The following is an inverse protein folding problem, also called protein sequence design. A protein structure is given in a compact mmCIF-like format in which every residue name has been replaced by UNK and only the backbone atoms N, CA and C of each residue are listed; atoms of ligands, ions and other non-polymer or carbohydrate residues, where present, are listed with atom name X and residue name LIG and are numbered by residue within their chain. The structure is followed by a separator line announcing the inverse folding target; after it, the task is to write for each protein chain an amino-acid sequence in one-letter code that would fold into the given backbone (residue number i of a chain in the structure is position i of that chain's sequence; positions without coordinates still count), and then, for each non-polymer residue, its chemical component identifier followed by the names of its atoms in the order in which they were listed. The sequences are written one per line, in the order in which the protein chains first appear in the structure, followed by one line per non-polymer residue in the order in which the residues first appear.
data_IF_092897706335
#
_entry.id   IF_092897706335
#
_cell.length_a   1.000
_cell.length_b   1.000
_cell.length_c   1.000
_cell.angle_alpha   90.00
_cell.angle_beta   90.00
_cell.angle_gamma   90.00
#
_symmetry.space_group_name_H-M   'P 1'
#
loop_
_entity.id
_entity.type
_entity.pdbx_description
1 polymer ?
#
# COMPACT_ATOMS: atom_id res chain seq x y z
N UNK A 1 71.99 7.81 123.33
CA UNK A 1 70.50 8.04 123.74
C UNK A 1 70.19 8.94 123.13
N UNK A 2 68.81 8.81 122.86
CA UNK A 2 68.28 10.16 121.89
C UNK A 2 68.23 11.52 123.00
N UNK A 3 68.06 12.60 121.90
CA UNK A 3 66.96 13.37 121.37
C UNK A 3 66.78 14.57 122.69
N UNK A 4 66.87 15.62 122.52
CA UNK A 4 66.04 16.30 122.39
C UNK A 4 66.46 18.08 122.39
N UNK A 5 66.28 19.12 121.67
CA UNK A 5 66.27 20.57 122.13
C UNK A 5 65.27 20.63 121.21
N UNK A 6 64.50 21.78 122.06
CA UNK A 6 64.48 23.28 122.60
C UNK A 6 63.45 23.92 121.58
N UNK A 7 62.58 24.84 122.33
CA UNK A 7 62.44 26.35 122.04
C UNK A 7 61.26 26.71 121.17
N UNK A 8 60.13 27.26 120.98
CA UNK A 8 59.38 28.33 120.64
C UNK A 8 59.54 29.47 119.62
N UNK A 9 58.92 29.58 118.97
CA UNK A 9 58.42 30.67 118.11
C UNK A 9 57.37 31.09 118.11
N UNK A 10 57.50 32.58 117.51
CA UNK A 10 55.94 33.63 117.90
C UNK A 10 54.75 33.37 116.74
N UNK A 11 53.75 33.98 116.36
CA UNK A 11 52.71 33.54 115.66
C UNK A 11 53.35 34.17 113.59
N UNK A 12 52.35 33.70 113.04
CA UNK A 12 52.92 33.67 111.46
C UNK A 12 50.90 33.67 111.01
N UNK A 13 51.02 34.61 110.10
CA UNK A 13 49.66 34.26 109.08
C UNK A 13 48.98 33.10 108.63
N UNK A 14 47.68 33.24 108.66
CA UNK A 14 47.10 31.56 107.82
C UNK A 14 46.48 32.55 106.29
N UNK A 15 47.82 31.99 105.59
CA UNK A 15 47.43 32.57 104.03
C UNK A 15 46.17 31.68 103.82
N UNK A 16 45.05 32.32 102.81
CA UNK A 16 43.85 31.38 102.44
C UNK A 16 44.79 31.37 101.27
N UNK A 17 45.16 30.22 100.42
CA UNK A 17 45.12 29.06 99.56
C UNK A 17 44.16 28.38 99.28
N UNK A 18 42.91 29.04 98.57
CA UNK A 18 41.76 27.78 97.96
C UNK A 18 42.51 27.17 96.87
N UNK A 19 42.63 25.92 97.16
CA UNK A 19 43.04 25.34 95.93
C UNK A 19 41.82 24.79 94.97
N UNK A 20 42.05 25.98 93.91
CA UNK A 20 41.30 25.55 92.85
C UNK A 20 41.27 24.47 91.68
N UNK A 21 40.46 23.27 92.73
CA UNK A 21 40.11 21.86 91.68
C UNK A 21 39.86 22.74 90.39
N UNK A 22 40.53 23.27 89.33
CA UNK A 22 39.91 23.11 88.22
C UNK A 22 39.22 22.16 87.87
N UNK A 23 37.56 21.89 87.75
CA UNK A 23 37.05 21.15 86.93
C UNK A 23 37.39 21.24 85.71
N UNK A 24 38.10 19.96 85.27
CA UNK A 24 38.60 19.01 84.38
C UNK A 24 36.75 19.45 83.45
N UNK A 25 36.87 20.12 82.64
CA UNK A 25 35.65 20.21 81.49
C UNK A 25 34.86 18.63 81.43
N UNK A 26 33.62 18.21 82.27
CA UNK A 26 33.28 17.36 81.36
C UNK A 26 33.36 17.69 79.81
N UNK A 27 34.35 16.87 78.86
CA UNK A 27 34.23 16.72 77.40
C UNK A 27 33.30 15.78 77.42
N UNK A 28 32.34 16.57 76.79
CA UNK A 28 30.81 15.69 76.25
C UNK A 28 31.50 14.98 75.49
N UNK A 29 31.24 13.50 75.19
CA UNK A 29 32.04 12.64 74.38
C UNK A 29 30.58 13.03 73.21
N UNK A 30 31.83 13.48 72.41
CA UNK A 30 30.60 13.85 71.31
C UNK A 30 30.42 12.53 70.77
N UNK A 31 29.57 11.76 70.68
CA UNK A 31 29.29 10.84 69.52
C UNK A 31 29.59 10.71 68.35
N UNK A 32 30.31 10.49 68.03
CA UNK A 32 30.73 10.39 65.94
C UNK A 32 29.54 10.06 65.71
N UNK A 33 29.03 11.77 65.07
CA UNK A 33 27.83 11.42 63.55
C UNK A 33 27.69 9.99 62.76
N UNK A 34 26.51 9.35 63.13
CA UNK A 34 26.13 8.27 62.18
C UNK A 34 25.52 8.82 61.21
N UNK A 35 25.68 7.84 59.88
CA UNK A 35 25.05 8.06 58.78
C UNK A 35 23.40 8.00 58.75
N UNK A 36 23.01 8.02 58.43
CA UNK A 36 21.18 8.63 57.72
C UNK A 36 20.77 7.01 57.47
N UNK A 37 19.69 6.11 58.02
CA UNK A 37 19.33 5.03 57.20
C UNK A 37 18.11 4.95 56.63
N UNK A 38 18.12 4.79 55.09
CA UNK A 38 17.14 4.75 54.22
C UNK A 38 16.73 3.36 54.16
N UNK A 39 15.30 3.57 54.24
CA UNK A 39 14.61 2.45 53.45
C UNK A 39 13.75 2.24 52.18
N UNK A 40 13.58 1.11 51.72
CA UNK A 40 12.76 1.14 50.63
C UNK A 40 11.24 1.82 50.35
N UNK A 41 11.09 1.70 49.21
CA UNK A 41 9.78 3.11 49.52
C UNK A 41 8.76 2.30 48.12
N UNK A 42 7.44 2.28 48.21
CA UNK A 42 6.59 2.01 47.10
C UNK A 42 5.77 2.92 46.68
N UNK A 43 5.43 3.48 45.17
CA UNK A 43 4.54 4.26 45.05
C UNK A 43 3.66 4.08 44.10
N UNK A 44 2.68 3.92 43.79
CA UNK A 44 1.54 3.84 42.71
C UNK A 44 1.23 4.80 41.64
N UNK A 45 1.06 5.05 40.37
CA UNK A 45 0.42 6.19 39.85
C UNK A 45 0.15 4.93 39.06
N UNK A 46 -0.95 5.81 38.25
CA UNK A 46 -1.38 6.01 36.24
C UNK A 46 -0.14 6.34 35.31
N UNK A 47 -0.02 5.73 34.27
CA UNK A 47 0.87 6.24 33.25
C UNK A 47 0.31 7.93 33.01
N UNK A 48 1.42 8.70 32.10
CA UNK A 48 1.49 9.48 32.18
C UNK A 48 0.83 10.89 33.26
N UNK A 49 0.72 9.91 34.81
CA UNK A 49 0.54 10.97 35.69
C UNK A 49 1.56 10.62 36.36
N UNK A 50 1.98 12.07 36.91
CA UNK A 50 3.26 12.39 37.83
C UNK A 50 2.76 12.15 39.29
N UNK A 51 3.89 11.47 40.34
CA UNK A 51 3.71 11.45 41.80
C UNK A 51 4.53 12.05 42.39
N UNK A 52 4.21 12.71 43.76
CA UNK A 52 5.28 13.07 44.60
C UNK A 52 5.39 11.50 45.91
N UNK A 53 5.90 11.29 46.37
CA UNK A 53 6.41 10.52 46.75
C UNK A 53 8.13 10.91 48.02
N UNK A 54 6.97 10.81 49.36
CA UNK A 54 7.44 11.22 50.63
C UNK A 54 8.59 10.11 51.02
N UNK A 55 9.94 10.32 50.34
CA UNK A 55 10.85 9.11 50.39
C UNK A 55 11.98 9.36 51.66
N UNK A 56 11.52 10.30 52.43
CA UNK A 56 12.13 10.48 53.76
C UNK A 56 11.34 10.37 54.92
N UNK A 57 10.01 9.47 54.22
CA UNK A 57 8.74 9.61 55.65
C UNK A 57 9.80 8.49 56.45
N UNK A 58 10.07 6.98 56.06
CA UNK A 58 10.43 6.00 56.89
C UNK A 58 11.74 5.85 56.66
N UNK A 59 12.89 6.92 56.94
CA UNK A 59 14.14 6.88 56.76
C UNK A 59 14.07 7.68 58.51
N UNK A 60 15.66 7.21 59.06
CA UNK A 60 15.73 7.38 60.32
C UNK A 60 17.14 8.11 60.11
N UNK A 61 17.46 8.92 61.52
CA UNK A 61 18.99 8.78 61.71
C UNK A 61 19.38 8.75 63.27
N UNK A 62 20.25 8.30 63.80
CA UNK A 62 20.42 7.70 65.06
C UNK A 62 20.84 9.17 66.45
N UNK A 63 21.53 10.04 65.06
CA UNK A 63 21.46 10.83 66.03
C UNK A 63 20.10 12.51 66.46
N UNK A 64 19.44 11.97 65.38
CA UNK A 64 18.21 12.70 65.02
C UNK A 64 18.23 14.05 64.31
N UNK A 65 19.05 14.12 63.65
CA UNK A 65 19.81 15.04 62.95
C UNK A 65 18.85 15.09 61.54
N UNK A 66 18.44 16.23 60.56
CA UNK A 66 17.61 16.37 60.06
C UNK A 66 17.15 16.27 58.71
N UNK A 67 16.92 15.37 58.32
CA UNK A 67 17.08 14.17 56.95
C UNK A 67 17.09 15.48 55.73
N UNK A 68 17.47 14.83 54.69
CA UNK A 68 17.31 15.61 53.35
C UNK A 68 17.50 14.81 52.02
N UNK A 69 16.68 15.28 50.83
CA UNK A 69 17.30 14.24 50.13
C UNK A 69 18.40 15.24 48.94
N UNK A 70 19.52 14.27 48.96
CA UNK A 70 20.50 14.75 48.54
C UNK A 70 20.97 15.16 46.29
N UNK A 71 20.12 13.48 46.20
CA UNK A 71 20.20 13.29 44.93
C UNK A 71 19.12 12.17 44.42
N UNK A 72 19.25 12.27 43.52
CA UNK A 72 17.64 11.05 42.94
C UNK A 72 18.53 10.62 41.58
N UNK A 73 18.29 9.26 40.85
CA UNK A 73 18.35 8.65 39.83
C UNK A 73 16.96 8.35 39.04
N UNK A 74 17.13 8.48 37.57
CA UNK A 74 15.97 8.69 36.63
C UNK A 74 15.46 6.72 36.78
N UNK A 75 14.79 6.10 36.51
CA UNK A 75 14.49 4.84 36.37
C UNK A 75 14.32 5.08 34.74
N UNK A 76 14.03 3.61 34.07
CA UNK A 76 14.32 3.48 33.01
C UNK A 76 12.71 3.64 31.91
N UNK A 77 11.48 3.56 33.15
CA UNK A 77 10.26 3.91 32.06
C UNK A 77 9.91 5.42 32.79
N UNK A 78 10.66 6.42 33.57
CA UNK A 78 10.27 7.57 34.02
C UNK A 78 11.41 8.59 34.51
N UNK A 79 11.23 10.17 34.80
CA UNK A 79 12.13 11.18 34.86
C UNK A 79 11.91 11.00 36.55
N UNK A 80 12.39 11.06 37.61
CA UNK A 80 12.67 11.19 38.98
C UNK A 80 13.61 12.71 39.16
N UNK A 81 12.91 13.48 40.29
CA UNK A 81 13.44 14.95 40.57
C UNK A 81 13.12 15.37 41.88
N UNK A 82 14.30 15.75 42.47
CA UNK A 82 13.82 16.15 43.85
C UNK A 82 12.59 17.46 44.05
N UNK A 83 12.23 17.08 45.15
CA UNK A 83 10.88 18.65 45.12
C UNK A 83 11.00 18.11 46.84
N UNK A 84 11.87 19.27 47.22
CA UNK A 84 11.62 19.63 48.73
C UNK A 84 12.27 18.43 49.43
N UNK A 85 11.44 17.66 50.57
CA UNK A 85 11.81 16.92 51.23
C UNK A 85 11.10 15.35 50.74
N UNK A 86 10.89 15.64 49.33
CA UNK A 86 9.99 14.21 48.28
C UNK A 86 10.80 14.52 47.43
N UNK A 87 10.45 13.17 46.41
CA UNK A 87 10.84 13.16 45.13
C UNK A 87 9.53 12.63 44.20
N UNK A 88 9.51 13.88 43.13
CA UNK A 88 8.50 13.53 41.82
C UNK A 88 9.19 12.71 40.78
N UNK A 89 8.02 11.77 40.98
CA UNK A 89 8.12 10.57 39.93
C UNK A 89 7.28 10.83 38.70
N UNK A 90 7.94 10.88 37.36
CA UNK A 90 7.20 11.30 36.19
C UNK A 90 7.20 10.25 35.32
N UNK A 91 5.88 9.42 34.91
CA UNK A 91 6.26 8.33 34.00
C UNK A 91 6.78 8.90 32.69
N UNK A 92 7.30 8.03 31.60
CA UNK A 92 7.23 8.72 30.70
C UNK A 92 5.97 8.30 30.19
N UNK A 93 5.54 9.10 28.95
CA UNK A 93 4.33 8.85 28.01
C UNK A 93 3.82 7.09 27.68
N UNK A 94 2.59 6.67 28.06
CA UNK A 94 2.04 5.33 27.64
C UNK A 94 3.17 4.18 28.04
N UNK A 95 4.25 4.19 29.21
CA UNK A 95 4.61 2.99 29.43
C UNK A 95 4.36 2.91 30.93
N UNK A 96 4.02 1.58 30.96
CA UNK A 96 3.40 0.81 32.46
C UNK A 96 4.21 -0.12 32.63
N UNK A 97 3.90 -1.04 34.12
CA UNK A 97 4.30 -1.54 34.77
C UNK A 97 5.17 -1.23 35.61
N UNK A 98 6.12 -1.88 36.26
CA UNK A 98 7.32 -1.68 37.32
C UNK A 98 8.09 -0.88 36.96
N UNK A 99 8.57 -0.10 37.89
CA UNK A 99 9.69 0.76 37.20
C UNK A 99 10.99 1.12 39.07
N UNK A 100 12.06 1.40 38.86
CA UNK A 100 12.97 1.24 39.66
C UNK A 100 13.80 2.91 39.73
N UNK A 101 13.88 3.24 40.48
CA UNK A 101 15.44 4.05 40.81
C UNK A 101 15.74 4.62 42.17
N UNK A 102 16.65 4.84 42.70
CA UNK A 102 17.44 5.37 43.98
C UNK A 102 17.55 6.68 43.94
N UNK A 103 17.27 7.10 45.06
CA UNK A 103 17.57 8.25 46.23
C UNK A 103 18.84 8.43 46.74
N UNK A 104 19.20 9.86 47.22
CA UNK A 104 20.27 9.83 48.40
C UNK A 104 19.78 10.68 49.26
N UNK A 105 19.22 9.76 50.57
CA UNK A 105 19.77 10.65 51.90
C UNK A 105 20.82 11.44 52.39
N UNK A 106 20.40 12.36 53.03
CA UNK A 106 21.72 12.77 53.46
C UNK A 106 21.52 13.95 54.82
N UNK A 107 22.28 13.40 56.06
CA UNK A 107 21.97 14.09 57.37
C UNK A 107 22.83 15.53 57.65
N UNK A 108 22.96 15.99 56.30
CA UNK A 108 24.17 17.72 56.07
C UNK A 108 25.80 17.18 55.97
N UNK A 109 26.20 15.87 56.74
CA UNK A 109 27.53 15.31 56.67
C UNK A 109 27.90 14.09 56.21
N UNK A 110 27.08 12.91 56.46
CA UNK A 110 27.01 11.34 55.65
C UNK A 110 25.82 11.22 55.29
N UNK A 111 25.67 9.89 54.25
CA UNK A 111 24.05 9.74 53.13
C UNK A 111 24.22 8.10 53.10
N UNK A 112 22.96 7.79 52.69
CA UNK A 112 22.69 6.60 52.57
C UNK A 112 21.74 6.51 51.53
N UNK A 113 21.75 5.36 50.28
CA UNK A 113 20.61 5.01 49.66
C UNK A 113 19.69 4.31 49.82
N UNK A 114 18.43 5.11 49.17
CA UNK A 114 17.18 4.41 49.31
C UNK A 114 16.79 3.95 47.86
N UNK A 115 15.78 3.07 47.24
CA UNK A 115 15.15 2.35 46.83
C UNK A 115 13.67 2.84 46.42
N UNK A 116 13.37 3.36 45.39
CA UNK A 116 11.95 3.42 45.13
C UNK A 116 11.64 2.82 44.11
N UNK A 117 10.24 1.95 44.12
CA UNK A 117 9.47 0.89 43.61
C UNK A 117 8.89 1.74 43.22
N UNK A 118 8.36 1.15 41.85
CA UNK A 118 7.04 2.84 40.83
C UNK A 118 6.24 1.44 40.40
N UNK A 119 4.80 1.25 40.88
CA UNK A 119 3.95 0.46 40.12
C UNK A 119 3.48 1.44 38.79
N UNK A 120 3.49 1.19 37.96
CA UNK A 120 3.11 1.91 37.10
C UNK A 120 1.38 1.73 36.51
N UNK A 121 0.45 1.91 36.19
CA UNK A 121 -0.90 1.23 36.23
C UNK A 121 -1.47 1.72 34.31
N UNK A 122 -1.73 0.73 33.71
CA UNK A 122 -1.98 1.26 32.35
C UNK A 122 -3.40 2.04 32.91
N UNK A 123 -3.61 2.50 31.58
CA UNK A 123 -5.01 3.63 31.25
C UNK A 123 -4.84 3.49 29.47
N UNK A 124 -6.21 2.92 29.38
CA UNK A 124 -6.67 3.06 28.33
C UNK A 124 -6.69 4.45 26.92
N UNK A 125 -6.03 4.31 26.35
CA UNK A 125 -6.23 5.66 25.04
C UNK A 125 -6.42 5.61 24.29
N UNK A 126 -6.98 6.60 23.75
CA UNK A 126 -7.77 6.56 22.33
C UNK A 126 -7.34 6.03 21.00
N UNK A 127 -7.67 5.41 20.12
CA UNK A 127 -7.12 5.48 18.93
C UNK A 127 -6.88 6.48 18.42
N UNK A 128 -5.52 6.42 17.46
CA UNK A 128 -5.28 7.68 16.47
C UNK A 128 -5.78 7.63 15.33
N UNK A 129 -6.98 8.10 14.71
CA UNK A 129 -7.25 8.24 13.20
C UNK A 129 -6.67 9.00 12.62
N UNK A 130 -5.97 8.50 11.18
CA UNK A 130 -5.55 9.22 10.15
C UNK A 130 -6.51 9.69 9.05
N UNK A 131 -6.67 10.24 8.43
CA UNK A 131 -7.19 10.65 7.21
C UNK A 131 -6.62 10.14 6.07
N UNK A 132 -7.78 9.27 5.30
CA UNK A 132 -7.60 8.93 4.16
C UNK A 132 -7.79 9.57 2.39
N UNK A 133 -6.47 8.86 1.87
CA UNK A 133 -7.46 9.81 0.27
C UNK A 133 -7.40 8.34 -0.33
N UNK A 134 -8.58 8.44 -1.64
CA UNK A 134 -8.33 7.34 -2.69
C UNK A 134 -9.57 7.94 -3.71
N UNK A 135 -8.97 7.36 -4.88
CA UNK A 135 -9.36 7.44 -6.25
C UNK A 135 -10.45 6.38 -6.45
N UNK A 136 -11.61 6.65 -7.07
CA UNK A 136 -11.88 5.17 -7.34
C UNK A 136 -12.99 5.23 -8.47
N UNK A 137 -13.66 4.08 -9.00
CA UNK A 137 -14.43 4.54 -10.50
C UNK A 137 -15.69 4.28 -10.43
N UNK A 138 -16.25 5.67 -10.77
CA UNK A 138 -17.99 6.04 -11.31
C UNK A 138 -18.55 4.68 -11.39
N UNK A 139 -20.14 4.32 -10.50
CA UNK A 139 -20.76 3.37 -10.57
C UNK A 139 -20.15 2.11 -10.41
N UNK A 140 -19.11 2.20 -9.63
CA UNK A 140 -18.76 1.10 -8.77
C UNK A 140 -18.75 1.06 -7.24
N UNK A 141 -18.96 -0.04 -6.74
CA UNK A 141 -18.66 -0.14 -5.53
C UNK A 141 -17.24 -0.69 -5.41
N UNK A 142 -16.48 0.47 -4.27
CA UNK A 142 -15.44 0.22 -3.65
C UNK A 142 -15.04 0.07 -2.21
N UNK A 143 -14.38 -1.07 -1.81
CA UNK A 143 -14.02 -1.25 -0.53
C UNK A 143 -12.87 -0.72 0.11
N UNK A 144 -12.63 0.19 1.38
CA UNK A 144 -11.78 1.21 1.62
C UNK A 144 -11.18 0.41 2.60
N UNK A 145 -10.10 -0.47 3.21
CA UNK A 145 -9.30 -0.09 4.01
C UNK A 145 -9.30 0.62 5.10
N UNK A 146 -9.97 1.49 5.63
CA UNK A 146 -10.10 2.71 6.23
C UNK A 146 -8.99 2.31 7.48
N UNK A 147 -9.13 1.63 8.29
CA UNK A 147 -8.13 1.32 9.39
C UNK A 147 -6.48 0.80 9.32
N UNK A 148 -6.33 1.24 8.16
CA UNK A 148 -5.01 0.17 7.57
C UNK A 148 -3.71 1.17 8.22
N UNK A 149 -4.41 2.81 8.23
CA UNK A 149 -3.03 3.52 8.67
C UNK A 149 -3.16 4.23 9.73
N UNK A 150 -4.21 3.61 10.57
CA UNK A 150 -5.03 4.06 12.26
C UNK A 150 -4.11 2.94 12.97
N UNK A 151 -3.98 3.50 14.54
CA UNK A 151 -3.21 2.94 15.33
C UNK A 151 -3.44 3.19 16.66
N UNK A 152 -3.37 2.53 17.67
CA UNK A 152 -3.53 2.59 19.11
C UNK A 152 -1.91 2.29 19.77
N UNK A 153 -2.43 2.88 20.40
CA UNK A 153 -1.13 2.75 21.59
C UNK A 153 -1.01 1.34 22.48
N UNK A 154 -1.67 1.21 22.80
CA UNK A 154 -2.35 0.02 23.91
C UNK A 154 -2.22 -1.22 23.03
N UNK A 155 -2.19 -0.98 21.63
CA UNK A 155 -2.08 -2.37 20.73
C UNK A 155 -3.47 -3.14 20.52
N UNK A 156 -4.79 -2.07 21.57
CA UNK A 156 -5.91 -2.67 21.27
C UNK A 156 -6.35 -3.01 19.90
N UNK A 157 -7.91 -3.98 19.74
CA UNK A 157 -7.96 -3.77 17.95
C UNK A 157 -8.91 -3.51 17.64
N UNK A 158 -9.06 -2.31 16.48
CA UNK A 158 -9.25 -1.60 16.13
C UNK A 158 -10.72 -1.72 15.17
N UNK A 159 -11.74 -1.28 15.48
CA UNK A 159 -12.99 -1.08 14.48
C UNK A 159 -13.68 -0.11 13.98
N UNK A 160 -13.68 -0.12 13.13
CA UNK A 160 -15.19 1.29 12.91
C UNK A 160 -16.72 1.05 13.21
N UNK A 161 -16.38 2.33 14.12
CA UNK A 161 -17.59 1.95 15.19
C UNK A 161 -19.10 3.01 14.04
N UNK A 162 -18.62 3.88 13.07
CA UNK A 162 -19.67 4.81 11.98
C UNK A 162 -19.21 5.59 11.76
N UNK A 163 -19.90 5.31 10.70
CA UNK A 163 -19.71 6.30 9.32
C UNK A 163 -20.33 7.31 9.27
N UNK A 164 -20.38 7.86 8.15
CA UNK A 164 -21.24 9.65 8.01
C UNK A 164 -21.88 9.24 6.69
N UNK A 165 -22.81 9.80 6.01
CA UNK A 165 -23.09 9.61 4.82
C UNK A 165 -22.62 10.94 3.97
N UNK A 166 -21.53 10.46 2.73
CA UNK A 166 -21.42 11.37 1.91
C UNK A 166 -22.47 11.87 1.16
N UNK A 167 -21.96 13.16 0.12
CA UNK A 167 -22.45 14.08 -0.61
C UNK A 167 -22.84 13.15 -1.68
N UNK A 168 -22.22 12.61 -2.40
CA UNK A 168 -22.46 12.07 -3.58
C UNK A 168 -22.17 10.78 -3.95
N UNK A 169 -22.75 10.01 -2.59
CA UNK A 169 -22.54 8.35 -2.69
C UNK A 169 -23.02 7.35 -1.30
N UNK A 170 -22.68 6.64 -1.00
CA UNK A 170 -22.98 5.93 -0.29
C UNK A 170 -21.53 5.40 0.98
N UNK A 171 -21.87 5.27 1.92
CA UNK A 171 -21.06 4.91 2.51
C UNK A 171 -21.48 3.70 3.97
N UNK A 172 -20.96 2.58 3.67
CA UNK A 172 -21.54 1.68 4.59
C UNK A 172 -20.12 0.62 5.26
N UNK A 173 -20.10 0.91 6.64
CA UNK A 173 -19.31 -0.26 7.28
C UNK A 173 -19.41 -1.81 6.47
N UNK A 174 -18.08 -2.38 6.41
CA UNK A 174 -18.52 -4.03 6.10
C UNK A 174 -17.50 -4.61 6.42
N UNK A 175 -17.55 -5.39 7.94
CA UNK A 175 -16.93 -6.99 8.22
C UNK A 175 -16.35 -5.78 9.53
N UNK A 176 -17.00 -4.23 10.06
CA UNK A 176 -16.51 -3.83 11.05
C UNK A 176 -15.21 -2.91 10.55
N UNK A 177 -14.21 -3.54 10.06
CA UNK A 177 -13.00 -2.67 9.64
C UNK A 177 -12.93 -2.44 8.96
N UNK A 178 -13.63 -2.10 7.64
CA UNK A 178 -13.64 -1.47 5.91
C UNK A 178 -14.68 -0.80 5.68
N UNK A 179 -14.97 0.07 4.55
CA UNK A 179 -15.94 0.63 4.60
C UNK A 179 -16.34 0.37 2.58
N UNK A 180 -17.21 0.46 2.59
CA UNK A 180 -17.26 0.10 1.17
C UNK A 180 -18.59 1.28 0.86
N UNK A 181 -17.64 2.35 -0.09
CA UNK A 181 -18.09 3.53 -0.31
C UNK A 181 -18.49 3.32 -2.17
N UNK A 182 -19.77 3.23 -2.02
CA UNK A 182 -20.60 3.33 -3.66
C UNK A 182 -21.15 5.18 -4.26
N UNK A 183 -20.29 5.17 -5.39
CA UNK A 183 -21.07 6.94 -5.89
C UNK A 183 -22.15 6.72 -6.04
N UNK A 184 -22.82 7.85 -6.79
CA UNK A 184 -24.40 8.01 -6.72
C UNK A 184 -23.96 7.77 -8.49
N UNK A 185 -24.90 7.41 -9.16
CA UNK A 185 -25.00 6.89 -10.43
C UNK A 185 -24.45 8.13 -11.14
N UNK A 186 -23.56 8.09 -12.22
CA UNK A 186 -23.03 9.29 -13.49
C UNK A 186 -22.00 9.61 -12.39
N UNK A 187 -21.55 9.88 -10.86
CA UNK A 187 -21.50 10.88 -10.66
C UNK A 187 -19.80 11.23 -10.69
N UNK A 188 -19.35 12.43 -10.96
CA UNK A 188 -17.91 12.88 -10.94
C UNK A 188 -17.72 13.50 -10.25
N UNK A 189 -16.16 13.33 -9.87
CA UNK A 189 -15.62 14.62 -8.63
C UNK A 189 -15.21 14.40 -7.55
N UNK A 190 -15.18 15.14 -6.54
CA UNK A 190 -14.65 15.07 -5.15
C UNK A 190 -16.32 14.55 -4.33
N UNK A 191 -15.68 13.74 -3.58
CA UNK A 191 -16.56 13.63 -2.21
C UNK A 191 -16.11 13.46 -0.96
N UNK A 192 -16.44 12.69 0.09
CA UNK A 192 -16.15 12.83 1.20
C UNK A 192 -17.00 12.20 2.60
N UNK A 193 -16.63 11.36 3.21
CA UNK A 193 -17.53 10.73 4.66
C UNK A 193 -16.12 10.94 5.51
N UNK A 194 -16.92 11.08 6.58
CA UNK A 194 -16.29 10.66 7.98
C UNK A 194 -16.08 9.58 9.12
N UNK A 195 -15.29 8.69 9.07
CA UNK A 195 -15.81 7.32 9.97
C UNK A 195 -14.90 7.71 11.42
N UNK A 196 -15.64 6.65 12.39
CA UNK A 196 -15.08 6.71 13.64
C UNK A 196 -14.48 5.33 14.16
N UNK A 197 -13.07 5.58 14.38
CA UNK A 197 -12.85 4.20 14.86
C UNK A 197 -12.75 4.22 16.21
N UNK A 198 -12.76 2.84 16.78
CA UNK A 198 -13.08 2.31 17.96
C UNK A 198 -12.04 1.33 18.58
N UNK A 199 -11.43 1.51 19.71
CA UNK A 199 -10.84 -0.09 20.30
C UNK A 199 -11.58 -0.89 21.41
N UNK A 200 -12.68 -0.25 21.08
CA UNK A 200 -13.61 -0.73 21.98
C UNK A 200 -14.30 -0.57 23.41
N UNK A 201 -13.69 0.84 23.53
CA UNK A 201 -13.70 1.82 24.96
C UNK A 201 -14.01 3.12 24.36
N UNK A 202 -12.75 3.42 24.06
CA UNK A 202 -12.85 5.18 23.15
C UNK A 202 -12.70 5.22 22.18
N UNK A 203 -12.72 6.40 21.42
CA UNK A 203 -13.03 6.90 19.85
C UNK A 203 -12.61 7.82 19.41
N UNK A 204 -12.10 7.65 18.41
CA UNK A 204 -11.32 9.03 16.94
C UNK A 204 -12.04 9.37 16.01
N UNK A 205 -11.98 10.20 15.95
CA UNK A 205 -12.71 10.38 14.32
C UNK A 205 -11.80 10.78 12.90
N UNK A 206 -12.59 10.85 11.73
CA UNK A 206 -11.13 11.22 10.50
C UNK A 206 -12.02 11.32 9.67
N UNK A 207 -11.56 12.06 8.34
CA UNK A 207 -12.06 11.90 6.80
C UNK A 207 -11.35 11.02 5.80
N UNK A 208 -12.15 10.44 4.97
CA UNK A 208 -11.92 9.81 3.54
C UNK A 208 -12.13 11.16 2.76
N UNK A 209 -11.02 11.53 1.94
CA UNK A 209 -11.63 12.15 0.40
C UNK A 209 -11.59 11.31 -0.48
N UNK A 210 -12.28 11.31 -1.19
CA UNK A 210 -12.81 10.63 -2.35
C UNK A 210 -12.54 11.34 -3.55
N UNK A 211 -11.98 10.91 -4.97
CA UNK A 211 -11.98 11.42 -6.15
C UNK A 211 -12.60 10.01 -7.01
N UNK A 212 -13.80 10.14 -7.45
CA UNK A 212 -14.75 9.88 -8.47
C UNK A 212 -14.12 10.20 -9.88
N UNK A 213 -13.59 9.26 -10.70
CA UNK A 213 -13.18 9.12 -11.93
C UNK A 213 -13.91 8.16 -12.52
N UNK A 214 -13.93 8.55 -14.05
CA UNK A 214 -14.49 7.46 -14.95
C UNK A 214 -13.44 6.16 -15.17
N UNK A 215 -13.68 4.82 -15.40
CA UNK A 215 -13.47 3.87 -15.61
C UNK A 215 -11.87 4.21 -16.47
N UNK A 216 -10.58 3.67 -16.29
CA UNK A 216 -9.40 3.37 -17.44
C UNK A 216 -9.89 2.84 -18.09
N UNK A 217 -10.17 2.57 -19.04
CA UNK A 217 -10.74 1.67 -20.15
C UNK A 217 -9.41 0.95 -20.37
N UNK A 218 -9.94 -0.64 -20.07
CA UNK A 218 -8.69 -1.29 -20.79
C UNK A 218 -8.68 -1.18 -22.50
N UNK A 219 -7.14 -1.48 -23.20
CA UNK A 219 -7.10 -1.12 -24.38
C UNK A 219 -8.46 -1.83 -24.93
N UNK A 220 -9.55 -1.73 -25.49
CA UNK A 220 -10.40 -2.38 -25.96
C UNK A 220 -10.16 -3.33 -27.25
N UNK A 221 -10.16 -4.20 -27.66
CA UNK A 221 -10.11 -5.04 -29.00
C UNK A 221 -9.64 -4.68 -30.30
N UNK A 222 -9.83 -3.21 -30.22
CA UNK A 222 -9.75 -2.17 -30.88
C UNK A 222 -8.41 -1.61 -31.02
N UNK A 223 -7.87 -1.81 -29.67
CA UNK A 223 -5.55 -1.35 -29.69
C UNK A 223 -5.03 -2.24 -30.45
N UNK A 224 -5.38 -3.55 -30.11
CA UNK A 224 -4.63 -4.48 -30.90
C UNK A 224 -4.30 -4.20 -32.02
N UNK A 225 -5.11 -3.78 -33.11
CA UNK A 225 -5.46 -3.81 -34.01
C UNK A 225 -4.95 -2.08 -34.45
N UNK A 226 -5.10 -1.38 -33.80
CA UNK A 226 -4.23 0.46 -34.04
C UNK A 226 -2.98 -0.11 -33.66
N UNK A 227 -2.81 -0.51 -32.44
CA UNK A 227 -1.41 -0.61 -32.00
C UNK A 227 -0.33 -1.07 -33.59
N UNK A 228 -1.20 -2.42 -33.74
CA UNK A 228 -0.72 -2.70 -35.21
C UNK A 228 -0.39 -1.94 -36.36
N UNK A 229 -1.31 -1.21 -36.60
CA UNK A 229 -1.15 -0.42 -37.49
C UNK A 229 -0.06 0.98 -37.22
N UNK A 230 -0.18 1.40 -36.15
CA UNK A 230 0.51 2.48 -35.22
C UNK A 230 2.46 1.78 -35.75
N UNK A 231 2.62 0.72 -35.44
CA UNK A 231 3.60 -0.03 -35.87
C UNK A 231 4.04 -0.44 -37.29
N UNK A 232 2.98 -0.67 -38.31
CA UNK A 232 3.31 -0.61 -39.58
C UNK A 232 3.83 0.60 -40.74
N UNK A 233 2.57 1.48 -39.95
CA UNK A 233 2.16 2.42 -41.56
C UNK A 233 2.75 3.88 -40.20
N UNK A 234 3.35 4.06 -39.48
CA UNK A 234 3.52 5.67 -38.57
C UNK A 234 4.72 5.88 -39.27
N UNK A 235 5.74 5.03 -40.23
CA UNK A 235 7.05 5.46 -40.80
C UNK A 235 6.44 5.58 -42.41
N UNK A 236 5.30 5.57 -42.85
CA UNK A 236 4.81 5.84 -44.61
C UNK A 236 4.01 6.89 -44.48
N UNK A 237 3.09 6.89 -43.37
CA UNK A 237 2.20 8.47 -43.72
C UNK A 237 2.15 9.20 -42.28
N UNK A 238 2.74 10.66 -42.31
CA UNK A 238 3.27 11.65 -41.29
C UNK A 238 1.74 11.88 -40.55
N UNK A 239 0.15 12.06 -41.21
CA UNK A 239 -0.84 12.04 -40.94
C UNK A 239 -0.96 10.64 -39.59
N UNK A 240 -0.70 9.01 -39.80
CA UNK A 240 -0.95 7.95 -39.09
C UNK A 240 -0.01 8.57 -38.23
N UNK A 241 1.52 8.95 -38.38
CA UNK A 241 2.23 8.88 -37.28
C UNK A 241 2.17 10.03 -36.23
N UNK A 242 1.50 10.83 -36.46
CA UNK A 242 0.62 11.63 -35.69
C UNK A 242 -0.40 11.43 -34.81
N UNK A 243 -1.19 10.64 -35.53
CA UNK A 243 -2.18 9.89 -34.65
C UNK A 243 -1.32 8.82 -33.59
N UNK A 244 -1.21 7.88 -34.35
CA UNK A 244 -0.33 6.99 -33.44
C UNK A 244 0.07 7.51 -32.45
N UNK A 245 0.99 8.91 -32.45
CA UNK A 245 1.90 9.44 -31.22
C UNK A 245 0.50 9.67 -30.12
N UNK A 246 -0.62 10.36 -30.74
CA UNK A 246 -1.71 11.02 -29.59
C UNK A 246 -2.52 9.76 -29.02
N UNK A 247 -2.58 8.85 -29.88
CA UNK A 247 -3.00 6.88 -29.32
C UNK A 247 -2.45 6.68 -28.14
N UNK A 248 -1.00 6.70 -28.58
CA UNK A 248 -0.11 5.85 -27.52
C UNK A 248 0.55 6.43 -26.66
N UNK A 249 0.16 8.04 -26.43
CA UNK A 249 0.56 8.71 -25.50
C UNK A 249 -0.03 8.84 -23.85
N UNK A 250 -1.37 7.94 -23.85
CA UNK A 250 -2.50 7.99 -22.89
C UNK A 250 -2.45 9.14 -21.90
N UNK A 251 -2.81 9.92 -22.94
CA UNK A 251 -3.17 11.46 -22.29
C UNK A 251 -4.61 11.73 -22.66
N UNK A 252 -5.09 11.07 -23.08
CA UNK A 252 -6.54 11.38 -23.61
C UNK A 252 -8.00 10.55 -22.91
N UNK A 253 -8.94 11.53 -23.04
CA UNK A 253 -9.99 10.58 -22.22
C UNK A 253 -11.03 9.54 -23.70
N UNK A 254 -11.36 8.64 -23.10
CA UNK A 254 -11.57 7.44 -24.27
C UNK A 254 -12.56 7.58 -24.84
N UNK A 255 -13.68 8.47 -25.21
CA UNK A 255 -13.96 8.92 -26.22
C UNK A 255 -13.04 9.59 -27.49
N UNK A 256 -12.05 10.30 -26.90
CA UNK A 256 -11.14 10.27 -27.59
C UNK A 256 -9.93 9.73 -28.25
N UNK A 257 -9.98 8.44 -27.84
CA UNK A 257 -9.16 7.65 -27.85
C UNK A 257 -9.68 7.02 -28.82
N UNK A 258 -10.74 6.61 -28.82
CA UNK A 258 -12.03 6.24 -29.64
C UNK A 258 -12.05 6.67 -31.00
N UNK A 259 -12.17 7.58 -31.20
CA UNK A 259 -12.21 8.49 -32.38
C UNK A 259 -10.77 8.09 -32.97
N UNK A 260 -9.45 9.03 -32.59
CA UNK A 260 -8.79 8.64 -32.83
C UNK A 260 -8.02 6.67 -33.40
N UNK A 261 -8.29 6.23 -32.87
CA UNK A 261 -8.31 4.98 -33.13
C UNK A 261 -9.03 4.50 -34.33
N UNK A 262 -10.59 5.11 -34.33
CA UNK A 262 -11.37 4.59 -35.68
C UNK A 262 -10.35 5.51 -36.67
N UNK A 263 -10.06 6.94 -36.77
CA UNK A 263 -9.69 7.40 -37.78
C UNK A 263 -8.42 6.54 -38.61
N UNK A 264 -7.31 6.37 -37.46
CA UNK A 264 -6.67 5.47 -37.68
C UNK A 264 -6.76 4.43 -38.57
N UNK A 265 -7.56 3.27 -38.29
CA UNK A 265 -7.56 2.63 -38.83
C UNK A 265 -8.64 2.66 -40.29
N UNK A 266 -9.54 3.60 -40.16
CA UNK A 266 -9.97 3.97 -41.66
C UNK A 266 -8.73 4.60 -42.42
N UNK A 267 -7.76 5.39 -41.82
CA UNK A 267 -6.66 5.96 -42.52
C UNK A 267 -5.68 4.77 -43.18
N UNK A 268 -5.72 3.77 -42.71
CA UNK A 268 -4.91 2.88 -42.65
C UNK A 268 -5.64 1.42 -43.97
N UNK A 269 -6.49 1.49 -44.24
CA UNK A 269 -7.37 0.28 -44.79
C UNK A 269 -7.40 0.63 -46.18
N UNK A 270 -6.81 2.04 -46.66
CA UNK A 270 -6.46 2.34 -47.94
C UNK A 270 -5.43 2.03 -48.73
N UNK A 271 -4.29 1.03 -47.65
CA UNK A 271 -2.92 0.43 -48.43
C UNK A 271 -3.74 -1.12 -48.66
N UNK A 272 -2.95 -1.55 -50.38
CA UNK A 272 -3.27 -2.67 -50.22
C UNK A 272 -2.22 -4.03 -49.45
N UNK A 273 -3.61 -5.04 -49.41
CA UNK A 273 -3.11 -5.61 -48.10
C UNK A 273 -1.40 -6.80 -48.45
N UNK A 274 -0.94 -6.97 -49.62
CA UNK A 274 0.20 -7.68 -49.15
C UNK A 274 1.28 -6.37 -49.08
N UNK A 275 1.05 -5.04 -49.63
CA UNK A 275 2.01 -3.98 -49.52
C UNK A 275 2.22 -3.80 -48.04
N UNK A 276 0.83 -4.02 -46.95
CA UNK A 276 0.90 -4.01 -45.52
C UNK A 276 1.34 -4.75 -45.09
N UNK A 277 1.41 -6.39 -45.38
CA UNK A 277 1.80 -7.58 -44.57
C UNK A 277 3.44 -7.60 -44.88
N UNK A 278 4.33 -6.85 -46.15
CA UNK A 278 5.32 -6.91 -46.88
C UNK A 278 6.20 -5.89 -45.80
N UNK A 279 5.76 -4.84 -45.13
CA UNK A 279 5.79 -3.62 -44.17
C UNK A 279 6.38 -4.38 -42.74
N UNK A 280 5.40 -4.93 -42.43
CA UNK A 280 4.93 -5.80 -41.12
C UNK A 280 5.14 -7.04 -40.93
N UNK A 281 6.23 -7.76 -41.82
CA UNK A 281 6.95 -9.15 -42.17
C UNK A 281 8.68 -8.76 -40.87
N UNK A 282 8.21 -8.57 -40.07
CA UNK A 282 9.75 -9.12 -38.89
C UNK A 282 10.60 -10.11 -39.70
N UNK A 283 11.53 -10.84 -38.64
CA UNK A 283 12.08 -11.46 -39.18
C UNK A 283 12.05 -13.31 -39.35
N UNK A 284 10.57 -13.31 -40.16
CA UNK A 284 10.25 -13.85 -40.69
C UNK A 284 11.12 -14.21 -41.98
N UNK A 285 12.23 -14.97 -42.66
CA UNK A 285 12.38 -15.30 -44.07
C UNK A 285 11.76 -15.49 -44.92
N UNK A 286 10.74 -16.22 -44.42
CA UNK A 286 9.86 -16.72 -46.04
C UNK A 286 8.21 -15.71 -46.25
N UNK A 287 8.05 -14.85 -45.25
CA UNK A 287 7.52 -13.69 -45.51
C UNK A 287 7.90 -12.70 -46.25
N UNK A 288 9.43 -12.36 -45.89
CA UNK A 288 9.82 -11.63 -46.39
C UNK A 288 10.69 -11.82 -47.98
N UNK A 289 11.22 -13.01 -47.90
CA UNK A 289 11.38 -13.37 -49.58
C UNK A 289 10.05 -13.16 -50.63
N UNK A 290 8.96 -13.65 -49.94
CA UNK A 290 7.41 -13.68 -51.00
C UNK A 290 7.84 -11.78 -51.24
N UNK A 291 7.35 -11.40 -49.86
CA UNK A 291 7.96 -9.75 -50.04
C UNK A 291 8.63 -8.82 -51.19
N UNK A 292 9.69 -9.73 -50.94
CA UNK A 292 10.70 -9.09 -51.94
C UNK A 292 10.55 -9.37 -53.83
N UNK A 293 10.08 -10.09 -53.81
CA UNK A 293 9.13 -10.30 -55.03
C UNK A 293 8.07 -9.55 -55.75
N UNK A 294 7.24 -9.50 -54.11
CA UNK A 294 5.61 -8.75 -54.54
C UNK A 294 6.37 -6.75 -54.85
N UNK A 295 7.29 -6.89 -54.28
CA UNK A 295 7.60 -5.05 -54.38
C UNK A 295 8.28 -4.88 -55.53
N UNK A 296 8.93 -6.28 -56.57
CA UNK A 296 10.21 -6.21 -57.50
C UNK A 296 9.14 -5.14 -58.55
N UNK A 297 9.63 -3.82 -59.18
CA UNK A 297 9.42 -3.47 -60.34
C UNK A 297 8.56 -3.88 -61.59
N UNK A 298 9.63 -4.94 -61.76
CA UNK A 298 9.48 -6.07 -62.78
C UNK A 298 8.65 -7.31 -62.87
N UNK A 299 7.67 -7.59 -61.55
CA UNK A 299 6.92 -8.43 -61.75
C UNK A 299 5.28 -8.58 -62.51
N UNK A 300 4.88 -8.87 -63.02
CA UNK A 300 3.71 -8.48 -63.66
C UNK A 300 2.30 -8.43 -62.26
N UNK A 301 1.45 -7.66 -62.57
CA UNK A 301 -0.05 -7.47 -61.94
C UNK A 301 -0.42 -8.92 -61.21
N UNK A 302 -0.46 -9.74 -62.12
CA UNK A 302 -1.01 -10.61 -61.88
C UNK A 302 -0.13 -11.89 -60.83
N UNK A 303 0.92 -11.98 -60.87
CA UNK A 303 1.83 -12.67 -60.01
C UNK A 303 2.35 -11.95 -58.76
N UNK A 304 2.21 -10.26 -58.55
CA UNK A 304 1.99 -10.06 -58.00
C UNK A 304 0.64 -10.36 -56.63
N UNK A 305 -0.56 -10.33 -57.78
CA UNK A 305 -1.76 -10.21 -56.73
C UNK A 305 -2.26 -12.12 -56.44
N UNK A 306 -1.55 -13.29 -56.91
CA UNK A 306 -1.38 -14.00 -56.31
C UNK A 306 -0.34 -14.75 -55.47
N UNK A 307 0.71 -13.97 -55.53
CA UNK A 307 2.13 -13.85 -54.38
C UNK A 307 1.10 -13.30 -53.05
N UNK A 308 0.18 -12.00 -53.00
CA UNK A 308 -0.72 -11.54 -52.27
C UNK A 308 -1.20 -12.48 -51.36
N UNK A 309 -2.20 -13.13 -52.04
CA UNK A 309 -3.11 -13.82 -51.45
C UNK A 309 -1.96 -15.46 -50.65
N UNK A 310 -0.97 -15.58 -51.28
CA UNK A 310 -0.21 -16.40 -50.36
C UNK A 310 0.24 -16.26 -49.11
N UNK A 311 0.69 -14.97 -49.13
CA UNK A 311 1.01 -13.99 -47.94
C UNK A 311 -0.22 -14.13 -46.67
N UNK A 312 -1.42 -13.61 -47.37
CA UNK A 312 -2.39 -13.55 -46.68
C UNK A 312 -2.57 -15.24 -46.02
N UNK A 313 -3.05 -15.98 -46.98
CA UNK A 313 -3.33 -17.43 -45.55
C UNK A 313 -1.70 -17.93 -45.34
N UNK A 314 -0.55 -17.52 -45.39
CA UNK A 314 0.61 -17.83 -44.37
C UNK A 314 0.11 -17.13 -43.01
N UNK A 315 0.13 -16.10 -43.25
CA UNK A 315 -0.81 -15.23 -41.62
C UNK A 315 -1.66 -15.80 -41.15
N UNK A 316 -2.58 -15.97 -41.89
CA UNK A 316 -4.00 -16.55 -41.10
C UNK A 316 -3.64 -17.85 -40.65
N UNK A 317 -2.79 -18.92 -41.25
CA UNK A 317 -2.71 -19.92 -40.63
C UNK A 317 -1.60 -20.05 -39.27
N UNK A 318 -0.68 -18.66 -39.33
CA UNK A 318 0.38 -18.71 -37.88
C UNK A 318 -0.18 -17.79 -36.83
N UNK A 319 -1.03 -16.68 -37.18
CA UNK A 319 -1.98 -15.92 -35.84
C UNK A 319 -2.85 -16.58 -35.26
N UNK A 320 -3.11 -18.01 -35.28
CA UNK A 320 -4.58 -18.35 -34.56
C UNK A 320 -5.79 -17.74 -33.96
N UNK A 321 -6.40 -17.22 -35.67
CA UNK A 321 -7.47 -15.81 -34.77
C UNK A 321 -8.30 -16.69 -35.90
N UNK A 322 -9.29 -16.88 -35.10
CA UNK A 322 -10.52 -17.24 -35.91
C UNK A 322 -11.44 -16.09 -36.40
N UNK A 323 -11.79 -15.73 -37.87
CA UNK A 323 -12.35 -14.50 -37.70
C UNK A 323 -13.75 -15.48 -38.13
N UNK A 324 -14.73 -15.04 -37.79
CA UNK A 324 -16.30 -15.03 -37.89
C UNK A 324 -16.26 -14.06 -38.87
N UNK A 325 -16.46 -14.19 -40.18
CA UNK A 325 -16.71 -13.50 -41.02
C UNK A 325 -18.47 -12.78 -40.99
N UNK A 326 -18.48 -12.02 -40.15
CA UNK A 326 -19.63 -11.21 -39.77
C UNK A 326 -19.78 -9.77 -40.47
N UNK A 327 -20.01 -10.01 -42.24
CA UNK A 327 -20.32 -8.89 -42.85
C UNK A 327 -22.13 -9.03 -43.30
N UNK A 328 -22.55 -8.19 -42.30
CA UNK A 328 -23.67 -7.91 -42.47
C UNK A 328 -23.68 -6.56 -43.45
N UNK A 329 -23.82 -6.93 -44.70
CA UNK A 329 -24.70 -5.67 -45.04
C UNK A 329 -25.30 -6.09 -46.65
N UNK A 330 -26.61 -6.01 -47.40
CA UNK A 330 -27.24 -5.83 -48.48
C UNK A 330 -27.03 -6.77 -49.80
N UNK A 331 -27.72 -7.52 -49.91
CA UNK A 331 -28.82 -7.97 -51.16
C UNK A 331 -28.73 -9.56 -51.62
N UNK A 332 -29.87 -9.86 -52.05
CA UNK A 332 -30.56 -11.34 -52.62
C UNK A 332 -29.97 -11.69 -53.50
N UNK A 333 -29.52 -12.83 -52.72
CA UNK A 333 -30.16 -14.41 -53.64
C UNK A 333 -29.32 -15.70 -53.25
N UNK A 334 -29.79 -16.29 -53.00
CA UNK A 334 -29.78 -18.12 -53.47
C UNK A 334 -28.08 -19.08 -53.23
N UNK A 335 -28.25 -19.47 -52.26
CA UNK A 335 -27.50 -20.78 -51.94
C UNK A 335 -26.85 -21.09 -53.35
N UNK A 336 -25.99 -21.66 -53.13
CA UNK A 336 -24.70 -23.06 -53.07
C UNK A 336 -24.49 -22.99 -54.32
N UNK A 337 -23.08 -22.92 -54.76
CA UNK A 337 -22.39 -22.75 -56.33
C UNK A 337 -21.07 -23.34 -55.51
N UNK A 338 -20.52 -24.27 -55.06
CA UNK A 338 -19.39 -24.91 -55.07
C UNK A 338 -18.58 -24.74 -56.60
N UNK A 339 -17.60 -24.38 -56.64
CA UNK A 339 -17.28 -23.92 -58.16
C UNK A 339 -15.84 -23.99 -57.82
N UNK A 340 -14.94 -25.35 -57.58
CA UNK A 340 -14.20 -25.99 -58.18
C UNK A 340 -12.98 -25.14 -58.60
N UNK A 341 -12.53 -24.06 -58.48
CA UNK A 341 -11.90 -23.59 -60.19
C UNK A 341 -10.37 -23.97 -59.94
N UNK A 342 -9.99 -25.24 -60.54
CA UNK A 342 -8.44 -25.87 -60.64
C UNK A 342 -7.85 -24.31 -60.91
N UNK A 343 -7.28 -24.40 -59.15
CA UNK A 343 -5.51 -23.47 -59.02
C UNK A 343 -4.47 -24.81 -59.13
N UNK A 344 -4.23 -24.70 -60.23
CA UNK A 344 -2.66 -25.68 -60.37
C UNK A 344 -1.94 -26.32 -59.21
N UNK A 345 -2.15 -27.40 -58.50
CA UNK A 345 -2.13 -27.70 -57.33
C UNK A 345 -0.70 -27.84 -56.79
N UNK A 346 -0.18 -26.81 -56.38
CA UNK A 346 1.19 -26.56 -55.44
C UNK A 346 0.91 -27.47 -54.08
N UNK A 347 1.92 -28.39 -54.28
CA UNK A 347 1.67 -29.17 -52.70
C UNK A 347 3.35 -28.67 -52.69
N UNK A 348 3.25 -28.13 -51.03
CA UNK A 348 4.53 -27.86 -50.60
C UNK A 348 4.86 -29.34 -49.44
N UNK A 349 5.98 -29.20 -49.14
CA UNK A 349 6.17 -30.68 -48.12
C UNK A 349 7.68 -29.96 -47.70
N UNK A 350 7.53 -29.66 -46.14
CA UNK A 350 8.24 -28.93 -45.50
C UNK A 350 9.55 -30.43 -44.67
N UNK A 351 10.56 -30.20 -45.17
CA UNK A 351 11.88 -31.53 -44.42
C UNK A 351 12.87 -30.37 -44.28
N UNK A 352 13.70 -30.82 -42.76
CA UNK A 352 14.64 -30.15 -42.06
C UNK A 352 15.64 -29.57 -43.29
N UNK A 353 15.82 -29.69 -44.20
CA UNK A 353 17.01 -29.04 -45.04
C UNK A 353 16.64 -28.48 -46.73
N UNK A 354 15.36 -27.78 -46.55
CA UNK A 354 14.84 -26.88 -47.64
C UNK A 354 13.63 -27.39 -48.21
N UNK A 355 12.72 -26.75 -49.03
CA UNK A 355 11.50 -27.27 -49.55
C UNK A 355 11.59 -27.62 -51.21
N UNK A 356 11.77 -28.75 -52.16
CA UNK A 356 11.45 -29.56 -53.58
C UNK A 356 10.14 -29.51 -53.53
N UNK A 357 10.20 -28.34 -54.87
CA UNK A 357 8.66 -27.57 -55.50
C UNK A 357 8.42 -29.14 -56.78
N UNK A 358 7.28 -29.54 -57.18
CA UNK A 358 7.02 -30.56 -58.16
C UNK A 358 5.63 -30.72 -58.68
N UNK A 359 5.48 -31.02 -59.59
CA UNK A 359 4.21 -30.58 -60.34
C UNK A 359 3.79 -31.95 -60.53
N UNK A 360 2.11 -32.27 -60.04
CA UNK A 360 1.77 -33.09 -60.71
C UNK A 360 1.05 -33.65 -61.75
N UNK A 361 1.28 -33.82 -62.43
CA UNK A 361 0.10 -34.01 -63.48
C UNK A 361 -1.60 -34.98 -63.58
N UNK A 362 -2.04 -34.19 -64.53
CA UNK A 362 -3.37 -34.68 -64.29
C UNK A 362 -3.87 -36.45 -64.66
N UNK A 363 -5.07 -36.86 -63.91
CA UNK A 363 -5.19 -37.64 -65.09
C UNK A 363 -6.84 -37.67 -64.71
N UNK A 364 -7.41 -37.57 -65.96
CA UNK A 364 -9.05 -37.50 -65.94
C UNK A 364 -9.82 -38.98 -65.59
N UNK A 365 -11.00 -38.34 -65.06
CA UNK A 365 -12.10 -39.40 -64.60
C UNK A 365 -13.72 -38.99 -64.94
N UNK A 366 -13.96 -38.66 -65.74
CA UNK A 366 -15.10 -38.19 -66.55
C UNK A 366 -16.54 -38.43 -65.96
N UNK A 367 -17.45 -38.10 -64.99
CA UNK A 367 -18.75 -38.60 -64.57
C UNK A 367 -19.71 -37.84 -64.25
N UNK A 368 -20.43 -37.45 -66.03
CA UNK A 368 -21.40 -36.32 -66.15
C UNK A 368 -22.94 -36.75 -65.73
N UNK A 369 -23.33 -35.83 -65.08
CA UNK A 369 -25.04 -35.22 -65.17
C UNK A 369 -26.08 -36.65 -65.18
N UNK A 370 -27.10 -36.66 -65.06
CA UNK A 370 -27.95 -35.21 -64.52
C UNK A 370 -29.55 -35.80 -64.45
N UNK A 371 -30.60 -36.11 -64.26
CA UNK A 371 -31.70 -35.89 -64.20
C UNK A 371 -32.87 -35.10 -63.34
N UNK A 372 -33.25 -34.28 -63.70
CA UNK A 372 -34.58 -33.42 -62.66
C UNK A 372 -35.58 -33.43 -64.08
N UNK A 373 -36.61 -34.25 -62.96
CA UNK A 373 -38.01 -34.21 -63.05
C UNK A 373 -38.91 -33.96 -62.45
N UNK A 374 -39.92 -32.97 -62.16
CA UNK A 374 -41.44 -32.63 -61.40
C UNK A 374 -42.02 -31.95 -61.44
N UNK A 375 -42.50 -31.47 -63.03
CA UNK A 375 -44.08 -30.77 -63.16
C UNK A 375 -45.33 -31.42 -62.42
N UNK A 376 -45.62 -30.86 -61.58
CA UNK A 376 -46.85 -30.77 -60.92
C UNK A 376 -47.76 -30.00 -61.21
N UNK A 377 -48.75 -30.34 -61.98
CA UNK A 377 -50.04 -29.69 -62.52
C UNK A 377 -51.34 -29.84 -62.07
N UNK A 378 -51.65 -29.31 -60.76
CA UNK A 378 -52.79 -29.61 -60.12
C UNK A 378 -54.19 -28.45 -60.47
N UNK A 379 -54.52 -28.04 -61.18
CA UNK A 379 -56.32 -27.45 -61.60
C UNK A 379 -56.96 -28.72 -61.10
N UNK A 380 -57.81 -27.86 -60.02
CA UNK A 380 -59.59 -27.93 -60.03
C UNK A 380 -60.02 -27.38 -58.40
N UNK A 381 -60.97 -26.41 -58.47
CA UNK A 381 -61.55 -26.49 -57.34
C UNK A 381 -61.91 -24.91 -56.96
N UNK A 382 -62.79 -24.57 -58.44
CA UNK A 382 -64.05 -23.14 -57.38
C UNK A 382 -65.22 -23.49 -56.62
N UNK A 383 -64.77 -22.58 -55.42
CA UNK A 383 -66.41 -22.52 -54.78
C UNK A 383 -66.13 -21.03 -53.97
N UNK A 384 -66.82 -20.01 -53.73
CA UNK A 384 -66.67 -18.56 -53.11
C UNK A 384 -68.02 -18.50 -52.33
N UNK A 385 -67.84 -17.23 -51.32
CA UNK A 385 -69.40 -16.97 -50.44
C UNK A 385 -69.27 -18.03 -49.13
N UNK A 386 -69.32 -17.86 -48.06
CA UNK A 386 -69.37 -17.34 -47.06
C UNK A 386 -68.80 -16.99 -46.11
#
# INVERSE_FOLDING_TARGET
MRLRISSRVLPAAVAAGVLVFGLAGVASAQTSNQAPVAQNDTATTNEDTPVTIAVLANDTDADGDTLSVASVTNGTKGTAAVSGTSVVYTPNANLNGSDTFTYVVSDGTLTATGTVTVTITPVNDPPVAISDSVTVTKDTAQVIAVLANDTDVDGDALTVASVSLPAHGTAVITDGTKVTYTPAAGYLGTDAFTYVVSDGSLVSATTVSITVQAATAPPSGTSDKVAAACTAYASMDQGVSALCSLYLGNQLPVWAQESIGAAILKRVSHFNKAEVICAASGNDATVTALCGIYASSSAPAWLKKDIGKVIEQYVKATSNVSTSDDDDDDDHKDKNKSRNKQSSNLSIATGSQGITLSLLGNADDDGDDDDNDDDDDRRKGRHGRR
#
